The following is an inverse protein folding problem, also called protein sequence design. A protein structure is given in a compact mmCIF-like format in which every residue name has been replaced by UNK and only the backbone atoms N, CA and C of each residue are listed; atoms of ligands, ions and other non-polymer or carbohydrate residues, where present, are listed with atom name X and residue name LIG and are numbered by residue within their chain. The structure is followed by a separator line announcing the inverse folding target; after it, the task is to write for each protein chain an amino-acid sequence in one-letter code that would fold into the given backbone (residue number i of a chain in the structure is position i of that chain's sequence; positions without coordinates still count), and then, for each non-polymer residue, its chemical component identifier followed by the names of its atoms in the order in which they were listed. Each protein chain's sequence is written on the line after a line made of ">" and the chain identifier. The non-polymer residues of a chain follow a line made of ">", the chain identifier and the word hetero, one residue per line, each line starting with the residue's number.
data_IF_208960591284
#
_entry.id   IF_208960591284
#
_cell.length_a   1.000
_cell.length_b   1.000
_cell.length_c   1.000
_cell.angle_alpha   90.00
_cell.angle_beta   90.00
_cell.angle_gamma   90.00
#
_symmetry.space_group_name_H-M   'P 1'
#
loop_
_entity.id
_entity.type
_entity.pdbx_description
1 polymer ?
#
# COMPACT_ATOMS: atom_id res chain seq x y z
N UNK A 1 35.02 0.28 -4.50
CA UNK A 1 34.11 -0.89 -5.33
C UNK A 1 32.72 -0.73 -4.31
N UNK A 2 32.94 -0.54 -2.99
CA UNK A 2 31.91 -0.50 -2.55
C UNK A 2 30.38 0.33 -2.33
N UNK A 3 31.00 2.14 -2.61
CA UNK A 3 29.64 2.91 -3.15
C UNK A 3 28.99 2.65 -4.73
N UNK A 4 29.92 2.31 -5.64
CA UNK A 4 29.39 1.94 -6.53
C UNK A 4 28.25 0.44 -6.02
N UNK A 5 28.44 -0.29 -5.76
CA UNK A 5 27.69 -1.52 -5.54
C UNK A 5 26.47 -1.14 -4.45
N UNK A 6 26.63 0.13 -3.67
CA UNK A 6 25.52 0.71 -3.28
C UNK A 6 24.16 1.42 -3.85
N UNK A 7 25.22 2.03 -4.91
CA UNK A 7 24.47 3.00 -5.87
C UNK A 7 23.71 1.85 -7.01
N UNK A 8 24.17 0.63 -7.33
CA UNK A 8 23.28 -0.30 -8.30
C UNK A 8 22.47 -0.73 -7.76
N UNK A 9 22.35 -1.11 -6.15
CA UNK A 9 21.34 -1.35 -5.61
C UNK A 9 20.04 -0.70 -5.08
N UNK A 10 20.49 0.70 -5.09
CA UNK A 10 19.68 1.49 -5.02
C UNK A 10 18.76 2.18 -6.27
N UNK A 11 19.24 1.92 -7.28
CA UNK A 11 19.00 2.73 -8.74
C UNK A 11 18.25 1.56 -10.09
N UNK A 12 18.61 -0.12 -9.74
CA UNK A 12 19.30 -0.52 -10.84
C UNK A 12 18.13 -1.96 -10.78
N UNK A 13 17.82 -1.88 -8.80
CA UNK A 13 16.49 -2.95 -8.81
C UNK A 13 15.08 -2.98 -8.94
N UNK A 14 14.84 -4.08 -10.29
CA UNK A 14 13.79 -3.16 -10.53
C UNK A 14 12.46 -3.31 -9.38
N UNK A 15 11.79 -2.44 -9.39
CA UNK A 15 10.96 -1.94 -8.50
C UNK A 15 9.33 -1.81 -9.22
N UNK A 16 8.35 -2.11 -8.54
CA UNK A 16 7.14 -2.08 -8.72
C UNK A 16 6.52 -1.21 -7.83
N UNK A 17 5.72 -0.49 -8.75
CA UNK A 17 5.01 1.06 -7.65
C UNK A 17 3.43 1.63 -8.26
N UNK A 18 2.97 2.06 -7.26
CA UNK A 18 1.29 2.38 -8.31
C UNK A 18 1.39 3.32 -8.98
N UNK A 19 1.44 3.23 -10.46
CA UNK A 19 2.12 4.38 -11.64
C UNK A 19 0.45 5.20 -11.61
N UNK A 20 -0.75 4.70 -11.83
CA UNK A 20 -1.66 5.11 -11.71
C UNK A 20 -3.08 5.19 -11.04
N UNK A 21 -3.19 6.22 -9.94
CA UNK A 21 -4.59 5.76 -9.29
C UNK A 21 -5.76 6.63 -9.75
N UNK A 22 -7.33 6.06 -9.93
CA UNK A 22 -8.46 6.61 -10.21
C UNK A 22 -9.41 6.22 -8.98
N UNK A 23 -10.29 7.67 -8.64
CA UNK A 23 -10.72 7.52 -7.55
C UNK A 23 -11.81 7.60 -8.35
N UNK A 24 -13.01 6.98 -8.10
CA UNK A 24 -14.19 7.20 -8.25
C UNK A 24 -15.20 8.06 -7.31
N UNK A 25 -14.89 7.61 -6.08
CA UNK A 25 -15.59 8.17 -4.67
C UNK A 25 -14.34 8.86 -3.65
N UNK A 26 -14.37 9.86 -3.14
CA UNK A 26 -13.67 10.35 -2.04
C UNK A 26 -14.76 11.29 -1.31
N UNK A 27 -14.70 11.01 -0.10
CA UNK A 27 -15.72 11.97 0.34
C UNK A 27 -14.75 12.35 2.03
N UNK A 28 -13.54 12.47 1.64
CA UNK A 28 -12.69 12.51 2.70
C UNK A 28 -12.58 14.15 2.30
N UNK A 29 -11.78 14.64 3.53
CA UNK A 29 -11.39 16.03 4.23
C UNK A 29 -10.38 16.37 3.14
N UNK A 30 -9.50 15.07 2.85
CA UNK A 30 -8.09 15.44 2.12
C UNK A 30 -8.51 15.12 0.72
N UNK A 31 -7.77 15.97 -0.50
CA UNK A 31 -7.58 15.74 -1.27
C UNK A 31 -6.80 14.84 -2.26
N UNK A 32 -7.10 14.16 -3.35
CA UNK A 32 -6.91 13.18 -3.63
C UNK A 32 -5.48 12.82 -4.00
N UNK A 33 -4.74 13.75 -4.48
CA UNK A 33 -3.35 14.05 -4.67
C UNK A 33 -2.78 13.40 -3.39
N UNK A 34 -3.16 13.42 -2.02
CA UNK A 34 -2.79 13.28 -0.91
C UNK A 34 -2.58 11.97 -0.34
N UNK A 35 -3.67 11.13 -0.94
CA UNK A 35 -4.00 9.79 -1.20
C UNK A 35 -3.09 9.04 -1.86
N UNK A 36 -3.42 9.64 -3.23
CA UNK A 36 -2.08 9.14 -4.25
C UNK A 36 -0.76 9.01 -3.92
N UNK A 37 -0.34 10.16 -3.53
CA UNK A 37 0.84 9.81 -2.93
C UNK A 37 1.25 9.18 -2.29
N UNK A 38 0.46 8.47 -0.78
CA UNK A 38 0.62 7.34 -0.21
C UNK A 38 0.57 6.35 -0.66
N UNK A 39 -0.43 6.04 -1.32
CA UNK A 39 -0.37 4.67 -2.36
C UNK A 39 0.64 5.03 -3.13
N UNK A 40 1.32 5.33 -3.99
CA UNK A 40 2.31 5.60 -5.04
C UNK A 40 3.90 4.61 -4.12
N UNK A 41 4.26 5.48 -3.11
CA UNK A 41 4.87 4.90 -1.90
C UNK A 41 4.92 3.43 -1.17
N UNK A 42 4.05 3.21 -2.02
CA UNK A 42 3.29 1.25 -1.21
C UNK A 42 4.38 0.01 -1.89
N UNK A 43 5.41 -0.48 -1.52
CA UNK A 43 6.09 -1.42 -2.21
C UNK A 43 5.40 -2.56 -3.09
N UNK A 44 5.08 -2.80 -4.19
CA UNK A 44 4.09 -4.10 -5.02
C UNK A 44 5.60 -5.07 -5.12
N UNK A 45 5.03 -6.46 -5.01
CA UNK A 45 6.10 -7.36 -5.61
C UNK A 45 6.30 -7.59 -6.35
N UNK A 46 7.71 -8.82 -6.93
CA UNK A 46 7.89 -8.88 -8.54
C UNK A 46 6.71 -9.31 -9.10
N UNK A 47 6.48 -8.86 -10.57
CA UNK A 47 5.40 -9.12 -11.11
C UNK A 47 5.72 -9.35 -12.83
N UNK A 48 5.90 -11.01 -13.33
CA UNK A 48 6.20 -10.77 -14.77
C UNK A 48 5.37 -9.46 -15.82
N UNK A 49 4.21 -9.27 -15.40
CA UNK A 49 3.01 -8.17 -16.07
C UNK A 49 3.37 -6.73 -15.72
N UNK A 50 3.33 -6.02 -17.11
CA UNK A 50 3.85 -5.16 -16.61
C UNK A 50 2.80 -3.64 -15.73
N UNK A 51 1.34 -4.36 -15.60
CA UNK A 51 0.59 -3.48 -14.85
C UNK A 51 -0.28 -4.29 -13.79
N UNK A 52 -0.82 -3.90 -13.20
CA UNK A 52 -1.56 -4.99 -12.19
C UNK A 52 -2.66 -3.68 -11.78
N UNK A 53 -4.05 -4.11 -11.49
CA UNK A 53 -4.69 -3.31 -11.10
C UNK A 53 -5.64 -3.39 -9.52
N UNK A 54 -5.23 -3.05 -8.40
CA UNK A 54 -5.78 -2.74 -7.60
C UNK A 54 -7.03 -1.77 -7.10
N UNK A 55 -8.24 -2.59 -6.79
CA UNK A 55 -9.27 -2.02 -6.20
C UNK A 55 -9.40 -2.10 -4.57
N UNK A 56 -9.44 -0.63 -4.33
CA UNK A 56 -9.51 -0.26 -2.90
C UNK A 56 -11.37 0.21 -2.67
N UNK A 57 -12.43 -0.52 -1.85
CA UNK A 57 -13.28 0.16 -1.45
C UNK A 57 -14.12 -0.24 -0.16
N UNK A 58 -13.83 1.18 0.41
CA UNK A 58 -14.02 0.57 2.18
C UNK A 58 -14.74 2.27 1.98
N UNK A 59 -16.20 1.61 3.10
CA UNK A 59 -16.85 2.66 3.72
C UNK A 59 -17.17 2.29 5.18
N UNK A 60 -17.01 3.42 6.11
CA UNK A 60 -16.96 3.67 7.19
C UNK A 60 -18.47 3.64 8.06
N UNK A 61 -19.27 2.85 8.09
CA UNK A 61 -20.46 2.52 8.97
C UNK A 61 -20.86 2.72 10.26
N UNK A 62 -19.23 2.77 11.17
CA UNK A 62 -19.31 2.71 12.20
C UNK A 62 -19.31 4.09 13.22
N UNK A 63 -19.72 4.29 14.30
CA UNK A 63 -19.20 5.46 15.18
C UNK A 63 -17.78 5.05 15.25
N UNK A 64 -17.11 4.71 15.10
CA UNK A 64 -15.54 4.26 15.25
C UNK A 64 -14.55 4.54 14.27
N UNK A 65 -13.44 5.39 14.31
CA UNK A 65 -12.75 5.78 12.77
C UNK A 65 -12.39 4.44 12.71
N UNK A 66 -12.41 4.20 10.97
CA UNK A 66 -11.90 3.02 10.50
C UNK A 66 -10.54 3.04 9.38
N UNK A 67 -9.61 2.40 10.67
CA UNK A 67 -8.16 2.62 9.57
C UNK A 67 -8.26 1.76 8.49
N UNK A 68 -7.56 2.58 7.01
CA UNK A 68 -7.71 1.88 5.88
C UNK A 68 -6.57 1.75 5.85
N UNK A 69 -6.02 0.69 5.24
CA UNK A 69 -4.21 0.07 5.39
C UNK A 69 -4.46 -0.86 3.88
N UNK A 70 -2.72 -1.00 3.69
CA UNK A 70 -2.03 -1.60 2.44
C UNK A 70 -3.16 -2.91 2.51
N UNK A 71 -3.89 -3.74 3.35
CA UNK A 71 -4.45 -4.68 3.46
C UNK A 71 -5.57 -4.61 2.59
N UNK A 72 -6.17 -3.57 2.70
CA UNK A 72 -7.34 -3.39 1.82
C UNK A 72 -7.77 -3.34 0.70
N UNK A 73 -6.06 -3.25 -0.05
CA UNK A 73 -6.19 -3.15 -1.35
C UNK A 73 -6.50 -4.75 -1.97
N UNK A 74 -7.19 -5.32 -3.05
CA UNK A 74 -7.50 -6.07 -3.08
C UNK A 74 -7.40 -6.25 -4.79
N UNK A 75 -6.58 -7.25 -5.49
CA UNK A 75 -6.22 -7.62 -6.71
C UNK A 75 -7.03 -8.52 -7.02
N UNK A 76 -7.20 -8.45 -8.38
CA UNK A 76 -7.74 -9.73 -9.36
C UNK A 76 -7.01 -10.44 -9.72
N UNK A 77 -5.73 -10.11 -9.35
CA UNK A 77 -4.58 -11.41 -10.20
C UNK A 77 -4.15 -12.06 -9.17
N UNK A 78 -4.10 -13.43 -9.55
CA UNK A 78 -3.57 -14.48 -8.45
C UNK A 78 -2.40 -14.68 -8.18
N UNK A 79 -1.56 -14.08 -9.22
CA UNK A 79 -0.34 -14.46 -8.96
C UNK A 79 0.66 -13.04 -8.23
N UNK A 80 -0.61 -12.19 -7.43
CA UNK A 80 0.01 -11.09 -7.13
C UNK A 80 0.17 -11.18 -5.51
N UNK A 81 0.91 -11.38 -4.85
CA UNK A 81 1.14 -11.45 -3.46
C UNK A 81 1.73 -9.95 -2.66
N UNK A 82 0.64 -9.05 -1.96
CA UNK A 82 1.39 -8.27 -1.56
C UNK A 82 2.35 -8.63 -0.42
N UNK A 83 3.66 -7.28 -0.29
CA UNK A 83 4.86 -7.72 0.37
C UNK A 83 4.38 -7.45 1.66
N UNK A 84 4.45 -8.78 2.65
CA UNK A 84 4.09 -8.96 3.98
C UNK A 84 5.34 -8.60 4.54
N UNK A 85 5.03 -7.48 4.87
CA UNK A 85 6.74 -7.18 5.89
C UNK A 85 6.23 -8.13 7.21
N UNK A 86 5.64 -8.40 7.82
CA UNK A 86 6.07 -9.24 9.05
C UNK A 86 6.76 -10.76 8.57
N UNK A 87 6.90 -11.19 7.36
CA UNK A 87 7.80 -12.54 7.28
C UNK A 87 9.07 -12.34 7.35
N UNK A 88 9.27 -11.20 6.85
CA UNK A 88 11.16 -10.48 7.11
C UNK A 88 11.14 -10.40 8.90
N UNK A 89 10.66 -10.46 9.81
CA UNK A 89 10.85 -9.55 11.07
C UNK A 89 10.65 -10.62 12.33
N UNK A 90 10.13 -11.93 11.75
CA UNK A 90 10.41 -12.83 12.69
C UNK A 90 11.94 -13.64 13.44
N UNK A 91 12.60 -12.66 12.41
CA UNK A 91 14.33 -13.30 12.49
C UNK A 91 14.51 -12.50 13.47
N UNK A 92 14.22 -11.41 14.51
CA UNK A 92 15.22 -10.49 15.27
C UNK A 92 13.93 -10.02 16.49
N UNK A 93 13.44 -10.62 17.22
CA UNK A 93 12.53 -10.86 18.50
C UNK A 93 12.13 -9.87 19.06
N UNK A 94 12.07 -8.47 18.29
CA UNK A 94 11.08 -7.62 18.30
C UNK A 94 9.29 -7.84 18.42
N UNK A 95 8.30 -7.73 18.88
CA UNK A 95 6.94 -8.13 19.04
C UNK A 95 6.09 -6.71 18.13
N UNK A 96 6.76 -6.62 16.38
CA UNK A 96 6.20 -5.58 15.53
C UNK A 96 4.48 -6.79 15.21
N UNK A 97 4.02 -6.75 16.35
CA UNK A 97 2.64 -7.28 16.14
C UNK A 97 1.55 -6.39 15.69
N UNK A 98 1.63 -5.29 15.99
CA UNK A 98 1.07 -4.14 15.58
C UNK A 98 1.46 -3.18 14.54
N UNK A 99 2.22 -3.45 13.66
CA UNK A 99 2.80 -2.34 12.64
C UNK A 99 2.81 -3.16 11.01
N UNK A 100 1.80 -4.28 10.94
CA UNK A 100 2.03 -4.85 9.50
C UNK A 100 1.02 -4.49 8.35
N UNK A 101 0.52 -3.20 8.39
CA UNK A 101 0.05 -3.08 7.14
C UNK A 101 0.42 -1.28 6.72
N UNK A 102 0.95 -0.79 6.11
CA UNK A 102 0.57 0.85 5.64
C UNK A 102 -0.39 1.39 6.17
N UNK A 103 -1.03 2.39 7.16
CA UNK A 103 -1.81 2.99 7.11
C UNK A 103 -2.14 4.05 5.56
N UNK A 104 -3.09 3.66 5.29
CA UNK A 104 -3.54 4.67 3.92
C UNK A 104 -4.40 6.26 4.31
N UNK A 105 -4.97 5.70 5.34
CA UNK A 105 -6.19 6.87 5.65
C UNK A 105 -6.52 6.34 6.91
N UNK A 106 -7.57 7.88 7.79
CA UNK A 106 -8.87 6.72 8.49
C UNK A 106 -10.19 7.48 7.98
N UNK A 107 -10.92 6.90 8.05
CA UNK A 107 -12.35 7.44 7.71
C UNK A 107 -13.41 7.47 8.96
N UNK A 108 -13.80 8.36 9.37
CA UNK A 108 -14.81 8.40 10.35
C UNK A 108 -16.15 8.26 9.80
N UNK A 109 -17.27 7.95 10.31
CA UNK A 109 -18.54 7.91 10.53
C UNK A 109 -19.12 8.29 9.01
N UNK A 110 -19.63 7.47 7.74
CA UNK A 110 -20.41 7.99 6.77
C UNK A 110 -19.01 8.54 5.67
N UNK A 111 -18.08 8.46 5.93
CA UNK A 111 -16.94 8.43 4.44
C UNK A 111 -16.77 6.74 3.70
N UNK A 112 -16.52 7.62 2.44
CA UNK A 112 -16.46 6.40 1.31
C UNK A 112 -15.36 6.42 0.69
N UNK A 113 -14.09 5.49 0.40
CA UNK A 113 -13.19 5.43 -0.71
C UNK A 113 -13.30 4.79 -1.26
N UNK A 114 -13.38 4.99 -2.66
CA UNK A 114 -13.25 4.47 -4.19
C UNK A 114 -12.71 4.41 -4.87
#
# INVERSE_FOLDING_TARGET
>A
MANTLGRIMLAEVPTIAIDLVKIEVNSLIFNDEFIIHHLGLIPNGQCEYCFVKFHLKVHCHSDHTLDVTSYNLKTSDPCIVLVDVAQYVEFDGYNAFEQRDILIVKLCRGQELR
#
